data_IF_873605956212
#
_entry.id   IF_873605956212
#
_cell.length_a   1.000
_cell.length_b   1.000
_cell.length_c   1.000
_cell.angle_alpha   90.00
_cell.angle_beta   90.00
_cell.angle_gamma   90.00
#
_symmetry.space_group_name_H-M   'P 1'
#
loop_
_entity.id
_entity.type
_entity.pdbx_description
1 polymer ?
#
# COMPACT_ATOMS: atom_id res chain seq x y z
N UNK A 1 61.76 55.04 3.59
CA UNK A 1 62.55 53.59 2.96
C UNK A 1 62.04 52.11 3.58
N UNK A 2 60.45 51.38 2.83
CA UNK A 2 60.89 51.60 1.76
C UNK A 2 59.22 51.21 1.43
N UNK A 3 59.09 51.47 -0.05
CA UNK A 3 58.14 51.12 -1.46
C UNK A 3 56.85 50.41 -0.97
N UNK A 4 56.06 51.14 -1.80
CA UNK A 4 54.86 50.12 -1.88
C UNK A 4 54.75 49.20 -3.23
N UNK A 5 54.07 48.58 -3.32
CA UNK A 5 52.84 48.80 -4.37
C UNK A 5 51.28 48.63 -4.06
N UNK A 6 51.05 48.91 -5.23
CA UNK A 6 49.03 48.53 -4.89
C UNK A 6 48.97 47.38 -5.73
N UNK A 7 47.32 47.14 -5.66
CA UNK A 7 46.51 46.71 -6.52
C UNK A 7 46.27 45.10 -5.64
N UNK A 8 44.56 45.05 -5.62
CA UNK A 8 43.77 44.71 -6.77
C UNK A 8 42.06 44.31 -6.34
N UNK A 9 41.42 45.18 -7.40
CA UNK A 9 40.10 45.40 -6.95
C UNK A 9 40.25 44.16 -7.82
N UNK A 10 39.06 43.26 -6.91
CA UNK A 10 38.31 42.26 -8.12
C UNK A 10 36.97 42.53 -7.70
N UNK A 11 36.20 42.90 -8.76
CA UNK A 11 34.30 42.87 -8.24
C UNK A 11 34.09 41.51 -8.44
N UNK A 12 33.69 41.21 -7.88
CA UNK A 12 32.85 39.50 -8.00
C UNK A 12 31.45 40.20 -8.94
N UNK A 13 31.11 39.91 -9.29
CA UNK A 13 30.21 40.44 -10.13
C UNK A 13 28.84 39.22 -9.27
N UNK A 14 27.25 40.13 -8.54
CA UNK A 14 26.81 39.44 -8.20
C UNK A 14 25.51 38.70 -9.20
N UNK A 15 26.17 37.84 -10.26
CA UNK A 15 25.13 37.42 -10.83
C UNK A 15 25.57 35.51 -11.21
N UNK A 16 25.60 34.68 -9.76
CA UNK A 16 26.05 33.54 -9.64
C UNK A 16 24.73 32.92 -8.65
N UNK A 17 23.31 33.23 -8.53
CA UNK A 17 22.22 32.55 -7.62
C UNK A 17 21.06 32.43 -8.12
N UNK A 18 21.01 32.06 -9.29
CA UNK A 18 19.71 31.82 -9.52
C UNK A 18 19.68 30.61 -10.38
N UNK A 19 20.01 29.39 -10.28
CA UNK A 19 20.16 28.11 -11.00
C UNK A 19 20.06 26.92 -9.85
N UNK A 20 19.23 26.86 -8.97
CA UNK A 20 19.14 25.47 -7.72
C UNK A 20 17.89 25.32 -7.43
N UNK A 21 17.10 25.95 -8.37
CA UNK A 21 15.12 25.40 -7.71
C UNK A 21 14.40 24.73 -8.72
N UNK A 22 14.76 24.14 -10.07
CA UNK A 22 14.13 23.62 -10.61
C UNK A 22 14.17 21.83 -10.39
N UNK A 23 13.68 21.69 -9.20
CA UNK A 23 13.96 20.59 -8.78
C UNK A 23 12.69 20.03 -9.83
N UNK A 24 12.72 19.07 -10.57
CA UNK A 24 11.72 18.18 -11.79
C UNK A 24 10.74 17.31 -10.57
N UNK A 25 9.99 18.04 -10.13
CA UNK A 25 8.49 17.31 -9.10
C UNK A 25 8.11 16.46 -10.83
N UNK A 26 8.54 15.20 -10.67
CA UNK A 26 8.16 13.82 -11.53
C UNK A 26 6.66 13.57 -10.84
N UNK A 27 6.11 14.25 -11.53
CA UNK A 27 4.12 14.06 -11.53
C UNK A 27 3.73 13.13 -12.21
N UNK A 28 3.78 11.85 -11.63
CA UNK A 28 2.70 10.72 -11.58
C UNK A 28 1.82 11.15 -11.09
N UNK A 29 0.69 10.40 -11.95
CA UNK A 29 -0.99 10.56 -11.57
C UNK A 29 -1.07 10.23 -10.15
N UNK A 30 -1.56 10.62 -9.18
CA UNK A 30 -1.92 10.64 -7.96
C UNK A 30 -2.41 8.97 -7.98
N UNK A 31 -1.80 7.83 -6.94
CA UNK A 31 -2.53 6.67 -7.37
C UNK A 31 -3.65 6.58 -6.01
N UNK A 32 -3.59 7.12 -5.23
CA UNK A 32 -4.96 7.40 -3.83
C UNK A 32 -5.53 8.89 -3.62
N UNK A 33 -6.76 9.00 -3.58
CA UNK A 33 -7.26 10.93 -2.63
C UNK A 33 -8.13 10.19 -2.11
N UNK A 34 -8.59 11.28 -1.51
CA UNK A 34 -9.78 11.50 -1.14
C UNK A 34 -10.60 12.20 -1.89
N UNK A 35 -12.21 11.61 -2.12
CA UNK A 35 -13.42 11.87 -3.16
C UNK A 35 -13.87 13.40 -1.96
N UNK A 36 -15.11 13.49 -2.62
CA UNK A 36 -15.65 15.31 -2.65
C UNK A 36 -16.58 14.40 -0.98
N UNK A 37 -17.33 13.05 -0.90
CA UNK A 37 -17.62 12.34 0.11
C UNK A 37 -16.94 11.72 1.19
N UNK A 38 -15.01 12.35 1.01
CA UNK A 38 -14.26 12.07 1.89
C UNK A 38 -13.52 10.44 1.99
N UNK A 39 -14.71 9.45 0.82
CA UNK A 39 -14.16 8.15 0.75
C UNK A 39 -12.42 7.96 0.22
N UNK A 40 -11.87 7.08 0.41
CA UNK A 40 -10.78 6.53 0.05
C UNK A 40 -10.44 6.30 -1.32
N UNK A 41 -10.14 6.52 -2.31
CA UNK A 41 -10.55 6.09 -3.50
C UNK A 41 -9.40 5.72 -4.24
N UNK A 42 -8.46 4.86 -4.75
CA UNK A 42 -7.53 4.11 -5.48
C UNK A 42 -7.63 4.11 -6.75
N UNK A 43 -6.30 4.42 -7.75
CA UNK A 43 -6.69 4.26 -9.21
C UNK A 43 -5.85 2.38 -9.41
N UNK A 44 -6.90 2.46 -10.55
CA UNK A 44 -6.46 1.26 -10.92
C UNK A 44 -6.51 0.63 -12.60
N UNK A 45 -6.17 -0.41 -12.90
CA UNK A 45 -5.36 -1.52 -12.34
C UNK A 45 -3.69 -1.21 -12.52
N UNK A 46 -3.51 -1.94 -10.94
CA UNK A 46 -2.15 -2.11 -10.56
C UNK A 46 -1.47 -3.41 -11.11
N UNK A 47 -2.11 -4.66 -11.15
CA UNK A 47 -1.70 -6.07 -11.34
C UNK A 47 -3.48 -6.32 -11.94
N UNK A 48 -2.80 -7.21 -13.13
CA UNK A 48 -4.09 -8.20 -13.41
C UNK A 48 -4.15 -8.05 -15.22
N UNK A 49 -4.90 -8.50 -15.72
CA UNK A 49 -6.07 -9.48 -14.96
C UNK A 49 -5.22 -10.78 -14.66
N UNK A 50 -5.88 -11.73 -13.83
CA UNK A 50 -5.52 -13.17 -13.54
C UNK A 50 -7.31 -14.04 -13.88
N UNK A 51 -6.98 -14.87 -13.49
CA UNK A 51 -8.66 -15.95 -13.27
C UNK A 51 -8.42 -16.45 -12.29
N UNK A 52 -7.77 -16.53 -10.78
CA UNK A 52 -8.39 -16.81 -9.33
C UNK A 52 -7.09 -15.74 -9.03
N UNK A 53 -7.79 -15.47 -7.48
CA UNK A 53 -6.75 -15.21 -6.29
C UNK A 53 -5.58 -15.21 -6.02
N UNK A 54 -5.68 -17.01 -6.43
CA UNK A 54 -4.48 -17.97 -6.15
C UNK A 54 -3.16 -17.29 -6.92
N UNK A 55 -3.01 -17.01 -8.26
CA UNK A 55 -2.39 -16.68 -9.25
C UNK A 55 -2.50 -14.48 -9.17
N UNK A 56 -2.95 -14.39 -8.67
CA UNK A 56 -2.92 -12.75 -8.37
C UNK A 56 -2.19 -12.78 -7.20
N UNK A 57 -2.33 -12.93 -6.18
CA UNK A 57 -1.95 -12.65 -4.66
C UNK A 57 -0.42 -12.89 -4.64
N UNK A 58 0.22 -13.77 -5.42
CA UNK A 58 1.91 -13.94 -5.38
C UNK A 58 2.43 -12.62 -6.46
N UNK A 59 1.74 -12.27 -7.53
CA UNK A 59 2.37 -11.35 -8.32
C UNK A 59 2.11 -10.18 -7.62
N UNK A 60 1.01 -9.48 -7.23
CA UNK A 60 0.67 -8.57 -6.08
C UNK A 60 1.80 -8.13 -5.11
N UNK A 61 1.74 -9.33 -4.82
CA UNK A 61 3.48 -9.17 -3.07
C UNK A 61 4.32 -8.35 -3.85
N UNK A 62 5.20 -9.45 -5.41
CA UNK A 62 6.25 -9.42 -6.08
C UNK A 62 6.02 -7.60 -6.29
N UNK A 63 5.01 -6.99 -6.78
CA UNK A 63 5.08 -5.46 -7.15
C UNK A 63 5.15 -5.11 -5.87
N UNK A 64 4.11 -4.83 -4.92
CA UNK A 64 4.05 -4.57 -3.31
C UNK A 64 5.82 -4.10 -3.03
N UNK A 65 5.90 -5.62 -2.91
CA UNK A 65 7.38 -5.54 -1.60
C UNK A 65 8.22 -4.84 -2.31
N UNK A 66 8.33 -4.09 -3.67
CA UNK A 66 8.98 -3.41 -4.38
C UNK A 66 8.91 -1.68 -3.68
N UNK A 67 7.86 -1.58 -3.30
CA UNK A 67 8.02 -0.19 -2.95
C UNK A 67 8.45 0.45 -1.48
N UNK A 68 8.50 1.63 -1.23
CA UNK A 68 9.24 2.39 -0.46
C UNK A 68 8.90 1.94 0.88
N UNK A 69 9.95 1.11 1.45
CA UNK A 69 9.78 0.98 3.08
C UNK A 69 8.63 -0.36 2.99
N UNK A 70 8.92 -1.34 1.88
CA UNK A 70 7.58 -2.19 2.41
C UNK A 70 7.56 -3.71 2.52
N UNK A 71 9.26 -3.71 2.97
CA UNK A 71 10.72 -4.79 3.65
C UNK A 71 11.22 -3.90 4.30
N UNK A 72 10.88 -2.90 5.09
CA UNK A 72 11.92 -2.85 5.97
C UNK A 72 11.54 -2.94 7.37
N UNK A 73 10.61 -3.89 7.85
CA UNK A 73 10.48 -4.38 9.13
C UNK A 73 9.30 -3.45 9.92
N UNK A 74 9.33 -3.29 10.76
CA UNK A 74 8.72 -2.87 12.25
C UNK A 74 9.87 -1.55 12.45
N UNK A 75 10.79 -0.53 11.64
CA UNK A 75 11.40 0.42 12.04
C UNK A 75 10.55 1.54 11.90
N UNK A 76 10.98 2.40 12.08
CA UNK A 76 10.46 4.16 11.37
C UNK A 76 9.77 4.07 9.78
N UNK A 77 10.61 3.42 8.96
CA UNK A 77 10.82 2.97 8.08
C UNK A 77 10.00 2.19 7.01
N UNK A 78 9.69 1.06 7.76
CA UNK A 78 8.84 0.19 7.34
C UNK A 78 7.54 0.50 6.96
N UNK A 79 6.78 0.42 5.97
CA UNK A 79 5.21 0.68 5.60
C UNK A 79 4.42 -0.07 5.18
N UNK A 80 3.11 -0.20 5.42
CA UNK A 80 2.13 -0.80 5.19
C UNK A 80 1.15 -0.32 4.48
N UNK A 81 1.01 -1.29 2.92
CA UNK A 81 0.55 -0.91 1.66
C UNK A 81 -0.71 -1.67 1.58
N UNK A 82 -2.40 -0.69 1.61
CA UNK A 82 -3.44 -0.97 1.66
C UNK A 82 -4.25 -0.92 0.46
N UNK A 83 -4.90 -1.97 -0.28
CA UNK A 83 -5.45 -1.60 -1.56
C UNK A 83 -6.66 -2.45 -1.76
N UNK A 84 -7.10 -2.77 -2.95
CA UNK A 84 -8.66 -3.65 -2.81
C UNK A 84 -8.19 -4.70 -4.30
N UNK A 85 -8.66 -6.04 -4.32
CA UNK A 85 -8.94 -6.96 -5.35
C UNK A 85 -10.01 -6.45 -5.72
N UNK A 86 -10.49 -6.29 -6.89
CA UNK A 86 -11.79 -6.16 -7.82
C UNK A 86 -11.49 -7.26 -8.79
N UNK A 87 -13.24 -7.20 -9.62
CA UNK A 87 -13.37 -7.91 -11.25
C UNK A 87 -14.29 -6.08 -11.70
N UNK A 88 -13.90 -6.31 -13.04
CA UNK A 88 -14.33 -5.25 -13.72
C UNK A 88 -15.44 -5.59 -14.37
N UNK A 89 -16.72 -4.64 -14.80
CA UNK A 89 -17.42 -4.86 -16.20
C UNK A 89 -18.07 -6.80 -16.36
N UNK A 90 -18.21 -7.01 -14.98
CA UNK A 90 -19.27 -8.07 -14.69
C UNK A 90 -17.86 -9.37 -15.32
N UNK A 91 -17.20 -9.02 -15.38
CA UNK A 91 -15.70 -10.26 -16.31
C UNK A 91 -15.10 -10.84 -14.69
N UNK A 92 -14.87 -12.48 -14.71
CA UNK A 92 -14.94 -12.86 -13.59
C UNK A 92 -13.26 -12.90 -13.53
N UNK A 93 -12.17 -11.81 -14.20
CA UNK A 93 -10.85 -11.73 -14.12
C UNK A 93 -10.86 -10.73 -13.20
N UNK A 94 -9.60 -11.37 -12.32
CA UNK A 94 -9.38 -10.19 -10.41
C UNK A 94 -8.28 -9.56 -11.18
N UNK A 95 -8.70 -7.92 -10.77
CA UNK A 95 -7.25 -7.23 -10.65
C UNK A 95 -7.15 -6.78 -9.36
N UNK A 96 -5.93 -6.02 -9.16
CA UNK A 96 -5.52 -5.35 -7.83
C UNK A 96 -5.31 -3.83 -8.07
N UNK A 97 -5.80 -3.14 -7.35
CA UNK A 97 -5.58 -1.58 -7.63
C UNK A 97 -4.56 -1.31 -7.01
N UNK A 98 -3.34 0.33 -7.20
CA UNK A 98 -2.45 1.04 -6.71
C UNK A 98 -2.70 0.85 -5.17
N UNK A 99 -2.05 0.48 -4.26
CA UNK A 99 -2.37 0.79 -2.97
C UNK A 99 -2.05 2.18 -2.37
N UNK A 100 -2.82 2.53 -1.28
CA UNK A 100 -2.52 3.74 -0.73
C UNK A 100 -2.15 3.40 0.65
N UNK A 101 -1.15 4.81 1.02
CA UNK A 101 -0.36 4.47 2.66
C UNK A 101 -1.08 5.08 3.63
N UNK A 102 -2.18 5.67 3.15
CA UNK A 102 -2.48 6.26 4.40
C UNK A 102 -3.16 5.32 5.59
N UNK A 103 -3.11 6.01 6.60
CA UNK A 103 -2.89 4.95 7.84
C UNK A 103 -3.97 6.22 9.21
N UNK A 104 -4.51 5.34 9.53
CA UNK A 104 -5.46 5.55 10.55
C UNK A 104 -4.05 6.91 11.47
N UNK A 105 -4.80 8.33 11.71
CA UNK A 105 -3.67 8.90 12.97
C UNK A 105 -3.22 8.08 13.70
N UNK A 106 -2.15 7.93 14.38
CA UNK A 106 -1.79 7.10 15.17
C UNK A 106 -1.57 8.29 16.60
N UNK A 107 -1.85 7.96 17.85
CA UNK A 107 -1.25 8.92 18.83
C UNK A 107 -0.23 9.29 19.17
N UNK A 108 0.70 8.32 18.55
CA UNK A 108 2.37 8.89 19.32
C UNK A 108 3.06 8.35 18.40
N UNK A 109 4.20 8.56 18.15
CA UNK A 109 5.62 7.84 17.13
C UNK A 109 5.66 6.67 17.68
N UNK A 110 6.01 5.73 16.79
CA UNK A 110 6.17 4.10 17.32
C UNK A 110 4.78 3.52 17.16
N UNK A 111 4.05 3.98 16.81
CA UNK A 111 2.51 3.51 17.16
C UNK A 111 2.15 2.62 15.79
N UNK A 112 1.47 0.88 15.92
CA UNK A 112 1.21 0.41 15.80
C UNK A 112 1.13 0.02 13.85
N UNK A 113 1.47 0.12 12.87
CA UNK A 113 1.21 0.47 11.77
C UNK A 113 0.26 -0.34 11.35
N UNK A 114 -0.44 0.35 10.60
CA UNK A 114 -2.08 -0.09 9.93
C UNK A 114 -1.87 1.01 8.66
N UNK A 115 -2.74 0.51 7.62
CA UNK A 115 -3.36 1.38 6.49
C UNK A 115 -4.84 0.75 6.32
N UNK A 116 -5.63 2.31 6.21
CA UNK A 116 -6.90 2.11 6.10
C UNK A 116 -7.18 1.24 4.24
N UNK A 117 -7.76 0.46 4.28
CA UNK A 117 -9.07 -0.11 3.00
C UNK A 117 -9.63 0.76 2.12
N UNK A 118 -8.96 0.83 0.71
CA UNK A 118 -9.53 2.20 0.50
C UNK A 118 -11.18 1.40 -0.10
N UNK A 119 -11.95 2.40 -0.39
CA UNK A 119 -13.59 2.06 -0.48
C UNK A 119 -14.13 2.34 -1.77
N UNK A 120 -13.24 2.80 -2.57
CA UNK A 120 -13.83 2.96 -4.31
C UNK A 120 -12.66 2.60 -5.33
N UNK A 121 -12.27 2.23 -6.22
CA UNK A 121 -11.56 2.23 -7.38
C UNK A 121 -12.04 2.62 -8.39
N UNK A 122 -10.89 3.60 -8.90
CA UNK A 122 -11.08 4.64 -10.26
C UNK A 122 -10.35 3.59 -11.55
N UNK A 123 -10.64 3.29 -11.99
CA UNK A 123 -10.08 1.90 -13.32
C UNK A 123 -10.73 2.70 -14.72
N UNK A 124 -9.99 3.60 -15.37
CA UNK A 124 -10.51 4.00 -16.90
C UNK A 124 -11.01 2.61 -17.73
N UNK A 125 -10.79 1.63 -17.46
CA UNK A 125 -11.19 0.83 -18.48
C UNK A 125 -12.94 0.07 -17.80
N UNK A 126 -13.00 0.96 -16.62
CA UNK A 126 -14.22 -0.20 -15.75
C UNK A 126 -15.38 0.45 -16.14
N UNK A 127 -16.68 0.40 -17.04
CA UNK A 127 -17.49 0.96 -16.29
C UNK A 127 -18.13 0.39 -15.15
N UNK A 128 -18.17 -0.72 -14.96
CA UNK A 128 -18.50 -1.46 -13.37
C UNK A 128 -17.28 -1.85 -12.10
N UNK A 129 -17.84 -1.67 -11.27
CA UNK A 129 -16.67 -2.49 -10.34
C UNK A 129 -16.84 -2.87 -9.20
N UNK A 130 -17.04 -4.61 -9.11
CA UNK A 130 -16.69 -4.80 -7.82
C UNK A 130 -15.66 -5.58 -6.86
N UNK A 131 -15.70 -4.86 -5.86
CA UNK A 131 -14.96 -4.67 -4.88
C UNK A 131 -14.75 -6.17 -4.20
N UNK A 132 -13.72 -7.27 -4.42
CA UNK A 132 -14.14 -8.60 -3.94
C UNK A 132 -13.26 -9.00 -2.45
N UNK A 133 -12.13 -8.28 -2.34
CA UNK A 133 -11.25 -8.39 -0.99
C UNK A 133 -10.26 -7.08 -0.56
N UNK A 134 -10.10 -6.53 0.55
CA UNK A 134 -9.42 -5.57 0.64
C UNK A 134 -7.95 -6.65 0.70
N UNK A 135 -6.65 -5.54 0.37
CA UNK A 135 -4.94 -6.68 0.66
C UNK A 135 -4.52 -5.65 1.46
N UNK A 136 -3.55 -6.17 2.58
CA UNK A 136 -2.57 -5.27 2.55
C UNK A 136 -1.16 -5.65 3.21
N UNK A 137 0.00 -5.26 2.75
CA UNK A 137 1.24 -5.50 3.19
C UNK A 137 1.40 -5.55 4.49
N UNK A 138 2.63 -6.41 5.18
CA UNK A 138 3.40 -6.48 6.40
C UNK A 138 4.54 -6.28 6.16
N UNK A 139 5.52 -5.04 6.64
CA UNK A 139 6.93 -4.73 6.11
C UNK A 139 8.23 -5.59 6.96
N UNK A 140 7.23 -6.68 7.89
CA UNK A 140 7.87 -7.72 8.87
C UNK A 140 7.42 -8.76 8.13
N UNK A 141 8.64 -10.21 8.38
CA UNK A 141 8.01 -11.34 8.12
C UNK A 141 7.09 -12.20 9.37
N UNK A 142 5.95 -11.29 9.11
CA UNK A 142 4.90 -11.53 9.90
C UNK A 142 3.58 -12.84 9.42
N UNK A 143 2.45 -12.89 10.11
CA UNK A 143 1.37 -13.30 9.43
C UNK A 143 0.17 -11.59 9.82
N UNK A 144 -1.13 -11.98 10.02
CA UNK A 144 -1.90 -11.14 10.30
C UNK A 144 -1.82 -10.87 11.65
N UNK A 145 -1.84 -9.59 12.35
CA UNK A 145 -2.13 -9.20 13.08
C UNK A 145 -3.36 -9.41 14.29
N UNK A 146 -3.80 -9.36 15.56
CA UNK A 146 -4.88 -9.14 16.47
C UNK A 146 -5.67 -8.07 15.81
N UNK A 147 -5.35 -7.35 15.25
CA UNK A 147 -6.28 -5.95 14.77
C UNK A 147 -6.31 -6.32 13.47
N UNK A 148 -6.05 -7.25 12.67
CA UNK A 148 -6.22 -7.26 10.90
C UNK A 148 -7.37 -8.14 11.28
N UNK A 149 -7.37 -8.82 12.11
CA UNK A 149 -8.57 -9.98 12.25
C UNK A 149 -10.16 -10.12 13.15
N UNK A 150 -9.74 -8.50 13.11
CA UNK A 150 -10.94 -7.56 14.12
C UNK A 150 -11.65 -7.52 13.05
N UNK A 151 -13.28 -7.58 13.33
CA UNK A 151 -14.25 -7.15 12.55
C UNK A 151 -15.07 -6.02 12.51
N UNK A 152 -14.51 -5.11 13.42
CA UNK A 152 -14.70 -3.83 13.44
C UNK A 152 -13.76 -3.03 12.11
N UNK A 153 -13.00 -4.11 12.04
CA UNK A 153 -11.92 -3.05 10.55
C UNK A 153 -11.98 -3.81 9.63
N UNK A 154 -12.79 -4.47 9.39
CA UNK A 154 -13.10 -5.63 8.68
C UNK A 154 -14.23 -4.46 7.45
N UNK A 155 -13.71 -4.81 6.26
CA UNK A 155 -14.54 -3.59 5.13
C UNK A 155 -15.50 -4.92 4.01
N UNK A 156 -14.32 -6.09 3.69
CA UNK A 156 -14.81 -6.56 2.73
C UNK A 156 -14.75 -8.08 3.09
N UNK A 157 -15.41 -8.83 2.67
CA UNK A 157 -15.65 -10.26 3.01
C UNK A 157 -14.63 -11.38 3.25
N UNK A 158 -13.34 -10.29 2.07
CA UNK A 158 -12.14 -11.25 1.85
C UNK A 158 -10.99 -10.12 2.35
N UNK A 159 -9.89 -10.87 3.23
CA UNK A 159 -8.87 -9.74 3.25
C UNK A 159 -7.77 -10.38 3.36
N UNK A 160 -7.12 -9.79 2.15
CA UNK A 160 -5.72 -10.38 1.94
C UNK A 160 -4.57 -9.91 2.48
N UNK A 161 -3.42 -10.73 2.80
CA UNK A 161 -2.29 -10.12 3.64
C UNK A 161 -0.66 -10.48 3.15
N UNK A 162 0.30 -10.05 2.64
CA UNK A 162 1.51 -10.80 2.44
C UNK A 162 2.57 -9.93 2.74
N UNK A 163 3.54 -10.55 3.10
CA UNK A 163 4.95 -10.01 4.34
C UNK A 163 6.12 -10.06 2.93
N UNK A 164 7.43 -9.90 3.73
CA UNK A 164 8.52 -9.35 2.58
C UNK A 164 8.96 -10.58 1.67
N UNK A 165 8.66 -11.81 2.20
CA UNK A 165 9.34 -13.26 1.64
C UNK A 165 8.19 -13.85 0.93
N UNK A 166 6.55 -13.14 0.62
CA UNK A 166 5.62 -13.52 -0.41
C UNK A 166 4.55 -14.53 0.32
N UNK A 167 4.59 -14.71 1.50
CA UNK A 167 3.63 -15.62 2.55
C UNK A 167 2.43 -14.83 2.37
N UNK A 168 1.72 -15.82 1.82
CA UNK A 168 0.02 -14.90 1.56
C UNK A 168 -0.34 -15.70 2.23
N UNK A 169 -1.82 -14.80 2.87
CA UNK A 169 -2.44 -15.09 3.85
C UNK A 169 -3.85 -14.58 3.78
N UNK A 170 -4.90 -15.57 3.32
CA UNK A 170 -6.28 -14.97 3.41
C UNK A 170 -7.28 -14.82 4.79
N UNK A 171 -7.47 -13.78 4.95
CA UNK A 171 -8.98 -14.38 5.72
C UNK A 171 -10.17 -13.92 5.81
N UNK A 172 -11.22 -15.17 5.87
CA UNK A 172 -12.79 -15.41 5.08
C UNK A 172 -13.32 -15.26 6.27
N UNK A 173 -13.83 -14.00 6.80
CA UNK A 173 -14.73 -12.97 7.76
C UNK A 173 -15.30 -14.19 7.76
N UNK A 174 -16.43 -14.45 7.33
CA UNK A 174 -17.57 -15.56 7.24
C UNK A 174 -17.30 -16.71 7.73
N UNK A 175 -16.23 -17.22 7.19
CA UNK A 175 -15.70 -18.76 8.32
C UNK A 175 -14.93 -18.27 9.43
N UNK A 176 -14.79 -17.16 9.38
CA UNK A 176 -13.72 -16.91 10.50
C UNK A 176 -12.54 -17.34 10.12
N UNK A 177 -11.93 -17.66 9.35
CA UNK A 177 -10.77 -19.05 9.21
C UNK A 177 -9.76 -18.17 8.32
N UNK A 178 -8.70 -18.24 8.46
CA UNK A 178 -7.77 -17.70 7.91
C UNK A 178 -6.86 -18.57 7.30
N UNK A 179 -6.13 -18.51 5.92
CA UNK A 179 -5.87 -19.87 5.28
C UNK A 179 -4.50 -19.17 4.64
N UNK A 180 -3.56 -20.11 4.39
CA UNK A 180 -2.22 -20.00 3.96
C UNK A 180 -2.13 -20.19 2.64
N UNK A 181 -1.40 -19.69 1.55
CA UNK A 181 -1.70 -19.91 0.59
C UNK A 181 -0.06 -21.18 0.04
N UNK A 182 -0.38 -22.07 -0.32
CA UNK A 182 0.52 -23.33 -0.35
C UNK A 182 0.27 -23.96 -1.49
N UNK A 183 1.28 -24.21 -2.33
CA UNK A 183 1.70 -25.07 -3.53
C UNK A 183 0.15 -24.52 -4.40
N UNK A 184 0.45 -23.15 -4.71
CA UNK A 184 -1.14 -22.80 -5.66
C UNK A 184 -2.32 -22.98 -4.82
N UNK A 185 -2.78 -23.32 -3.48
CA UNK A 185 -4.08 -23.47 -3.02
C UNK A 185 -4.01 -22.81 -1.40
N UNK A 186 -5.06 -22.38 -1.01
CA UNK A 186 -5.38 -21.99 0.46
C UNK A 186 -5.79 -23.29 0.99
N UNK A 187 -4.76 -22.87 1.94
CA UNK A 187 -5.23 -24.07 2.83
C UNK A 187 -5.41 -23.78 4.08
N UNK A 188 -6.04 -24.33 5.27
CA UNK A 188 -7.15 -23.79 6.31
C UNK A 188 -5.69 -23.93 7.22
N UNK A 189 -5.40 -22.64 8.11
CA UNK A 189 -4.53 -22.73 8.94
C UNK A 189 -4.46 -22.49 10.34
N UNK A 190 -5.81 -21.57 10.73
CA UNK A 190 -6.26 -21.30 11.61
C UNK A 190 -7.95 -20.87 11.62
N UNK A 191 -8.48 -21.20 12.75
CA UNK A 191 -9.88 -20.54 12.58
C UNK A 191 -9.90 -19.56 14.29
N UNK A 192 -10.59 -18.36 13.80
CA UNK A 192 -10.57 -17.06 14.76
C UNK A 192 -12.33 -17.38 15.58
N UNK A 193 -12.07 -17.70 16.72
CA UNK A 193 -12.82 -18.06 17.59
C UNK A 193 -12.97 -16.38 18.80
N UNK A 194 -11.78 -15.72 19.21
CA UNK A 194 -11.57 -14.62 20.09
C UNK A 194 -11.22 -13.60 18.90
N UNK A 195 -12.02 -12.79 18.47
CA UNK A 195 -11.98 -11.28 17.93
C UNK A 195 -12.78 -10.50 18.85
N UNK A 196 -12.21 -9.82 19.91
CA UNK A 196 -12.28 -9.08 20.85
C UNK A 196 -13.41 -7.31 20.47
N UNK A 197 -13.90 -7.80 19.37
CA UNK A 197 -15.65 -7.10 19.18
C UNK A 197 -16.38 -7.46 18.07
N UNK A 198 -16.06 -9.04 17.35
CA UNK A 198 -17.30 -9.29 16.44
C UNK A 198 -18.22 -10.11 17.74
N UNK A 199 -18.17 -10.56 18.45
CA UNK A 199 -18.58 -11.53 19.65
C UNK A 199 -17.82 -12.95 19.71
#
# INVERSE_FOLDING_TARGET
MATQPAALRAAISGWVLLALLLGCAGGGSARFWFDTERRLVVAGPMVGPFDSLMALAPELCKVVRQLPGATAGNTREGQEYCGVIYQRNFESSFYASHPSTLSHPLPLPGGRKSCKPPERVEDPDARTINIYADYHSHPAITGFSPEDLQARTQRYYFRLMFNPVCEVRLYDFQERTVFLLEAGQFVPVKRITDDLRGQ
#
